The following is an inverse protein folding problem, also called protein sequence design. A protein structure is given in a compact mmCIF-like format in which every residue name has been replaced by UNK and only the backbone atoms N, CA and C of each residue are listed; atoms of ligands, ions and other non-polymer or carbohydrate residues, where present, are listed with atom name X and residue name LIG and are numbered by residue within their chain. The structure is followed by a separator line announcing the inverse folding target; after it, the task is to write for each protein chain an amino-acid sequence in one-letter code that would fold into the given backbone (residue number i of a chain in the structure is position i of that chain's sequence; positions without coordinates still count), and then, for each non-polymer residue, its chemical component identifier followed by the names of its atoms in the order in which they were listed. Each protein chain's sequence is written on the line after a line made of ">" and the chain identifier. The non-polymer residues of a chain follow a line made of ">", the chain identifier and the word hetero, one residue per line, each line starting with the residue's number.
data_IF_445824147713
#
_entry.id   IF_445824147713
#
_cell.length_a   1.000
_cell.length_b   1.000
_cell.length_c   1.000
_cell.angle_alpha   90.00
_cell.angle_beta   90.00
_cell.angle_gamma   90.00
#
_symmetry.space_group_name_H-M   'P 1'
#
loop_
_entity.id
_entity.type
_entity.pdbx_description
1 polymer ?
#
# COMPACT_ATOMS: atom_id res chain seq x y z
N UNK A 1 -1.96 -0.52 -15.85
CA UNK A 1 -2.47 0.23 -14.33
C UNK A 1 -3.37 -0.66 -13.24
N UNK A 2 -4.57 -1.14 -14.33
CA UNK A 2 -5.55 -2.37 -13.96
C UNK A 2 -4.89 -3.61 -13.82
N UNK A 3 -3.72 -3.79 -14.35
CA UNK A 3 -3.25 -5.48 -14.20
C UNK A 3 -1.82 -5.47 -13.36
N UNK A 4 -1.41 -4.43 -12.84
CA UNK A 4 -0.17 -4.61 -12.15
C UNK A 4 -0.78 -4.45 -10.42
N UNK A 5 -1.87 -3.96 -10.68
CA UNK A 5 -2.98 -4.05 -8.99
C UNK A 5 -3.21 -5.23 -8.80
N UNK A 6 -4.18 -5.65 -9.97
CA UNK A 6 -4.70 -7.19 -10.52
C UNK A 6 -3.20 -8.31 -10.28
N UNK A 7 -2.20 -8.15 -9.88
CA UNK A 7 -1.12 -8.78 -9.95
C UNK A 7 -0.90 -8.62 -8.46
N UNK A 8 -0.48 -7.89 -7.75
CA UNK A 8 0.26 -7.78 -6.18
C UNK A 8 -1.21 -8.08 -5.52
N UNK A 9 -2.63 -8.22 -5.60
CA UNK A 9 -3.25 -8.67 -5.12
C UNK A 9 -3.37 -9.89 -5.08
N UNK A 10 -3.28 -10.26 -6.10
CA UNK A 10 -3.54 -11.90 -6.60
C UNK A 10 -2.23 -12.44 -5.53
N UNK A 11 -0.98 -11.74 -5.75
CA UNK A 11 0.08 -12.92 -4.53
C UNK A 11 -0.35 -12.50 -3.06
N UNK A 12 -0.69 -11.32 -2.70
CA UNK A 12 -1.42 -11.64 -1.11
C UNK A 12 -2.56 -12.52 -0.92
N UNK A 13 -3.53 -12.13 -2.07
CA UNK A 13 -4.49 -13.00 -1.50
C UNK A 13 -4.15 -15.02 -1.80
N UNK A 14 -3.09 -15.05 -2.57
CA UNK A 14 -2.84 -16.52 -2.50
C UNK A 14 -2.19 -16.84 -1.04
N UNK A 15 -1.04 -15.95 -0.63
CA UNK A 15 -0.91 -15.92 0.62
C UNK A 15 -1.55 -16.35 1.77
N UNK A 16 -3.30 -15.84 1.81
CA UNK A 16 -4.13 -16.12 2.70
C UNK A 16 -4.56 -17.64 2.60
N UNK A 17 -4.69 -18.49 1.72
CA UNK A 17 -4.50 -19.77 1.11
C UNK A 17 -3.59 -20.17 1.69
N UNK A 18 -4.24 -21.59 2.68
CA UNK A 18 -3.76 -22.95 2.80
C UNK A 18 -3.17 -23.40 1.46
N UNK A 19 -1.62 -24.22 1.90
CA UNK A 19 -1.08 -24.41 0.43
C UNK A 19 -1.95 -25.98 -0.66
N UNK A 20 -2.96 -26.15 0.05
CA UNK A 20 -3.54 -27.31 -0.63
C UNK A 20 -4.84 -26.31 -1.14
N UNK A 21 -5.24 -25.60 -0.47
CA UNK A 21 -6.18 -24.39 -1.20
C UNK A 21 -5.52 -23.68 -2.70
N UNK A 22 -4.48 -23.06 -2.29
CA UNK A 22 -3.65 -22.45 -3.28
C UNK A 22 -3.63 -23.68 -4.61
N UNK A 23 -2.84 -24.70 -4.35
CA UNK A 23 -2.38 -25.80 -5.56
C UNK A 23 -3.83 -25.95 -6.19
N UNK A 24 -4.97 -26.25 -5.45
CA UNK A 24 -6.25 -26.41 -6.67
C UNK A 24 -6.94 -25.34 -6.90
N UNK A 25 -6.84 -23.97 -6.47
CA UNK A 25 -7.09 -23.05 -7.06
C UNK A 25 -6.21 -22.77 -8.49
N UNK A 26 -4.65 -22.74 -8.70
CA UNK A 26 -4.09 -22.48 -9.67
C UNK A 26 -4.51 -23.38 -10.30
N UNK A 27 -3.90 -24.77 -10.38
CA UNK A 27 -4.96 -25.71 -11.26
C UNK A 27 -6.14 -25.34 -11.56
N UNK A 28 -6.89 -24.73 -10.83
CA UNK A 28 -8.08 -24.68 -11.40
C UNK A 28 -8.61 -23.68 -12.75
N UNK A 29 -8.01 -22.42 -11.77
CA UNK A 29 -8.64 -21.07 -12.93
C UNK A 29 -7.01 -20.65 -13.46
N UNK A 30 -5.88 -21.10 -13.11
CA UNK A 30 -4.90 -20.67 -14.34
C UNK A 30 -4.46 -21.94 -15.28
N UNK A 31 -4.91 -23.30 -14.72
CA UNK A 31 -4.25 -24.44 -16.30
C UNK A 31 -5.43 -24.66 -16.48
N UNK A 32 -7.15 -24.35 -16.24
CA UNK A 32 -7.75 -24.68 -16.15
C UNK A 32 -8.21 -26.42 -16.27
N UNK A 33 -7.66 -27.36 -15.26
CA UNK A 33 -7.79 -28.36 -15.10
C UNK A 33 -9.08 -29.11 -14.59
N UNK A 34 -9.63 -30.21 -14.82
CA UNK A 34 -10.93 -30.52 -14.33
C UNK A 34 -10.39 -30.93 -12.53
N UNK A 35 -11.71 -30.88 -12.29
CA UNK A 35 -11.41 -31.64 -10.59
C UNK A 35 -11.15 -32.79 -10.85
N UNK A 36 -11.52 -33.67 -11.48
CA UNK A 36 -10.58 -35.16 -11.59
C UNK A 36 -9.71 -34.91 -11.49
N UNK A 37 -8.98 -34.35 -12.80
CA UNK A 37 -7.44 -34.37 -12.72
C UNK A 37 -6.25 -33.99 -11.68
N UNK A 38 -7.06 -32.56 -11.12
CA UNK A 38 -6.35 -32.16 -9.69
C UNK A 38 -6.46 -33.29 -8.34
N UNK A 39 -7.52 -34.01 -8.32
CA UNK A 39 -7.85 -34.62 -7.41
C UNK A 39 -6.58 -35.47 -7.59
N UNK A 40 -6.24 -36.27 -8.74
CA UNK A 40 -5.21 -37.59 -9.11
C UNK A 40 -4.01 -37.37 -8.40
N UNK A 41 -3.33 -35.77 -9.35
CA UNK A 41 -2.49 -34.68 -8.68
C UNK A 41 -2.03 -35.18 -7.73
N UNK A 42 -3.26 -34.11 -6.65
CA UNK A 42 -3.19 -34.30 -5.52
C UNK A 42 -3.31 -35.26 -4.23
N UNK A 43 -3.68 -36.42 -5.03
CA UNK A 43 -4.08 -37.55 -4.34
C UNK A 43 -5.08 -37.54 -2.90
N UNK A 44 -6.20 -36.64 -3.48
CA UNK A 44 -7.38 -36.52 -2.82
C UNK A 44 -8.47 -36.58 -3.42
N UNK A 45 -9.50 -36.47 -2.70
CA UNK A 45 -10.98 -37.38 -3.58
C UNK A 45 -11.48 -35.97 -4.64
N UNK A 46 -12.08 -36.22 -5.68
CA UNK A 46 -12.86 -35.23 -6.56
C UNK A 46 -13.74 -34.44 -5.39
N UNK A 47 -14.53 -34.95 -4.69
CA UNK A 47 -14.97 -34.36 -3.62
C UNK A 47 -15.12 -33.72 -2.89
N UNK A 48 -13.85 -33.93 -2.11
CA UNK A 48 -12.35 -33.01 -1.29
C UNK A 48 -12.02 -31.68 -2.50
N UNK A 49 -11.58 -31.93 -3.86
CA UNK A 49 -11.41 -31.02 -4.54
C UNK A 49 -12.24 -29.74 -5.05
N UNK A 50 -13.52 -30.38 -5.26
CA UNK A 50 -14.59 -29.47 -5.20
C UNK A 50 -14.45 -28.72 -3.55
N UNK A 51 -14.68 -29.42 -3.04
CA UNK A 51 -15.01 -28.31 -1.46
C UNK A 51 -13.48 -27.32 -1.24
N UNK A 52 -12.01 -28.03 -1.61
CA UNK A 52 -11.35 -27.24 -0.90
C UNK A 52 -11.38 -26.03 -2.44
N UNK A 53 -11.76 -26.07 -3.56
CA UNK A 53 -12.12 -25.05 -4.16
C UNK A 53 -12.86 -24.25 -4.03
N UNK A 54 -13.93 -24.65 -3.69
CA UNK A 54 -14.79 -23.59 -3.67
C UNK A 54 -14.83 -22.68 -2.15
N UNK A 55 -13.81 -23.06 -0.92
CA UNK A 55 -13.98 -22.17 -0.07
C UNK A 55 -12.70 -21.39 -0.24
N UNK A 56 -11.42 -21.94 -1.52
CA UNK A 56 -10.54 -20.74 -2.13
C UNK A 56 -10.98 -19.95 -2.67
N UNK A 57 -11.57 -20.29 -3.55
CA UNK A 57 -12.58 -19.16 -4.75
C UNK A 57 -13.58 -18.01 -3.93
N UNK A 58 -14.00 -18.61 -2.75
CA UNK A 58 -14.53 -17.97 -1.31
C UNK A 58 -13.87 -17.08 -0.59
N UNK A 59 -12.88 -17.27 -0.54
CA UNK A 59 -11.53 -16.09 0.40
C UNK A 59 -10.70 -15.77 -0.49
N UNK A 60 -10.88 -15.55 -1.66
CA UNK A 60 -10.23 -14.83 -3.31
C UNK A 60 -11.13 -13.58 -3.68
N UNK A 61 -12.76 -14.22 -3.45
CA UNK A 61 -13.58 -13.23 -3.65
C UNK A 61 -13.92 -12.29 -2.48
N UNK A 62 -13.86 -12.58 -1.37
CA UNK A 62 -14.63 -11.71 -0.34
C UNK A 62 -13.25 -10.92 -0.16
N UNK A 63 -11.63 -11.18 0.01
CA UNK A 63 -10.81 -10.46 0.28
C UNK A 63 -10.60 -9.51 -1.01
N UNK A 64 -11.21 -9.73 -2.48
CA UNK A 64 -10.75 -8.87 -3.99
C UNK A 64 -11.82 -7.40 -3.33
N UNK A 65 -13.18 -7.74 -2.78
CA UNK A 65 -13.52 -6.97 -2.13
C UNK A 65 -13.33 -6.33 -1.46
N UNK A 66 -12.78 -6.50 -0.47
CA UNK A 66 -12.59 -6.21 0.56
C UNK A 66 -11.29 -4.68 0.13
N UNK A 67 -10.47 -5.04 -0.39
CA UNK A 67 -9.51 -4.83 -0.50
C UNK A 67 -9.24 -3.52 -1.61
N UNK A 68 -10.46 -4.35 -2.88
CA UNK A 68 -10.94 -3.01 -3.58
C UNK A 68 -11.59 -1.33 -3.15
N UNK A 69 -12.34 -1.93 -1.98
CA UNK A 69 -12.69 -0.99 -1.24
C UNK A 69 -11.98 -0.50 -0.11
N UNK A 70 -11.03 -0.98 0.55
CA UNK A 70 -10.04 0.02 1.35
C UNK A 70 -9.19 0.71 -0.10
N UNK A 71 -9.14 0.07 -0.89
CA UNK A 71 -8.03 0.91 -2.00
C UNK A 71 -8.69 2.56 -2.19
N UNK A 72 -10.28 2.58 -2.52
CA UNK A 72 -10.63 3.41 -2.82
C UNK A 72 -10.75 4.70 -1.08
N UNK A 73 -10.61 3.91 -0.02
CA UNK A 73 -10.72 4.89 0.93
C UNK A 73 -9.26 5.83 1.34
N UNK A 74 -8.47 4.65 0.96
CA UNK A 74 -6.59 5.49 0.77
C UNK A 74 -6.71 6.21 0.17
N UNK A 75 -6.77 5.68 -1.01
CA UNK A 75 -6.68 7.26 -2.39
C UNK A 75 -7.24 8.34 -1.39
N UNK A 76 -9.25 8.11 -1.00
CA UNK A 76 -9.72 9.79 -0.50
C UNK A 76 -8.53 10.09 0.71
N UNK A 77 -8.02 9.12 1.67
CA UNK A 77 -6.83 9.69 2.56
C UNK A 77 -5.60 10.71 2.39
N UNK A 78 -5.67 10.03 0.87
CA UNK A 78 -4.25 10.64 0.51
C UNK A 78 -4.11 12.12 0.05
N UNK A 79 -5.87 12.31 -0.92
CA UNK A 79 -6.32 13.71 -1.15
C UNK A 79 -6.48 14.56 0.26
N UNK A 80 -7.15 14.03 1.50
CA UNK A 80 -6.84 14.38 2.50
C UNK A 80 -5.72 15.17 3.15
N UNK A 81 -4.72 13.66 3.25
CA UNK A 81 -3.31 14.40 3.42
C UNK A 81 -2.61 15.58 2.70
N UNK A 82 -2.95 15.31 1.34
CA UNK A 82 -1.95 16.31 0.56
C UNK A 82 -2.56 17.81 0.71
N UNK A 83 -4.13 17.94 0.93
CA UNK A 83 -4.53 19.19 0.79
C UNK A 83 -4.22 19.56 1.99
N UNK A 84 -4.26 18.92 3.53
CA UNK A 84 -3.55 19.44 4.95
C UNK A 84 -2.77 20.15 4.96
N UNK A 85 -1.47 18.91 4.17
CA UNK A 85 0.04 19.28 3.85
C UNK A 85 -0.13 20.63 3.29
N UNK A 86 0.20 20.77 2.05
CA UNK A 86 -0.80 22.52 1.10
C UNK A 86 -1.10 23.35 1.86
N UNK A 87 -1.63 23.38 2.69
CA UNK A 87 -2.67 24.48 3.62
C UNK A 87 -2.00 25.08 4.86
N UNK A 88 -0.63 23.34 5.38
CA UNK A 88 -0.09 23.61 6.72
C UNK A 88 -0.84 23.32 7.91
N UNK A 89 -2.35 22.65 7.34
CA UNK A 89 -3.24 22.62 8.58
C UNK A 89 -3.02 20.98 9.16
N UNK A 90 -1.88 20.92 9.74
CA UNK A 90 -1.32 19.24 9.67
C UNK A 90 -2.46 18.47 11.04
N UNK A 91 -3.19 19.37 11.69
CA UNK A 91 -4.44 19.01 12.48
C UNK A 91 -4.92 17.92 11.97
N UNK A 92 -5.25 18.59 10.53
CA UNK A 92 -6.68 17.65 10.06
C UNK A 92 -6.09 16.12 9.79
N UNK A 93 -4.54 15.84 9.26
CA UNK A 93 -3.70 14.54 9.22
C UNK A 93 -3.99 13.86 10.22
N UNK A 94 -4.07 14.22 11.71
CA UNK A 94 -4.26 13.71 13.13
C UNK A 94 -5.27 12.64 12.91
N UNK A 95 -6.90 12.80 12.00
CA UNK A 95 -8.27 12.02 12.43
C UNK A 95 -7.71 10.80 11.32
N UNK A 96 -7.03 10.67 9.85
CA UNK A 96 -6.14 9.49 9.37
C UNK A 96 -4.91 9.01 9.59
N UNK A 97 -4.11 9.73 10.79
CA UNK A 97 -3.21 8.46 11.90
C UNK A 97 -3.97 7.68 12.67
N UNK A 98 -3.25 6.26 12.60
CA UNK A 98 -3.43 5.49 13.84
C UNK A 98 -2.95 6.91 15.28
N UNK A 99 -2.85 6.00 16.24
CA UNK A 99 -2.24 6.47 17.67
C UNK A 99 -1.13 6.54 18.26
N UNK A 100 -0.51 5.17 17.40
CA UNK A 100 0.96 4.56 17.57
C UNK A 100 1.72 5.01 16.27
N UNK A 101 1.36 5.66 15.75
CA UNK A 101 1.19 5.78 13.75
C UNK A 101 3.30 5.89 14.16
N UNK A 102 4.13 5.75 13.04
CA UNK A 102 5.59 6.01 13.30
C UNK A 102 5.79 6.26 12.00
N UNK A 103 6.74 7.86 11.57
CA UNK A 103 7.44 7.95 10.35
C UNK A 103 9.08 7.36 10.29
N UNK A 104 9.58 6.97 9.27
CA UNK A 104 10.67 6.74 8.98
C UNK A 104 11.23 7.74 7.43
N UNK A 105 12.16 8.12 7.72
CA UNK A 105 12.58 9.66 6.91
C UNK A 105 14.17 8.62 6.37
N UNK A 106 14.08 8.74 4.85
CA UNK A 106 15.32 8.50 4.31
C UNK A 106 15.65 9.30 3.23
N UNK A 107 17.20 9.92 4.04
CA UNK A 107 17.70 10.91 3.06
C UNK A 107 19.20 10.50 2.26
N UNK A 108 19.91 9.11 2.70
CA UNK A 108 20.71 8.62 1.84
C UNK A 108 21.70 9.04 2.65
N UNK A 109 22.01 9.83 3.78
CA UNK A 109 23.18 10.54 3.57
C UNK A 109 23.36 11.62 2.94
N UNK A 110 23.20 12.18 2.22
CA UNK A 110 23.06 13.19 1.04
C UNK A 110 22.43 14.28 1.60
N UNK A 111 21.11 13.75 2.72
CA UNK A 111 19.89 14.99 3.05
C UNK A 111 19.82 15.29 4.52
N UNK A 112 19.41 15.64 5.01
CA UNK A 112 19.30 15.52 6.83
C UNK A 112 17.97 15.16 6.59
N UNK A 113 17.73 14.37 7.45
CA UNK A 113 16.78 13.34 7.57
C UNK A 113 16.34 12.94 9.29
N UNK A 114 15.23 12.44 9.75
CA UNK A 114 15.50 11.83 11.54
C UNK A 114 16.24 10.97 11.42
N UNK A 115 17.02 10.96 11.73
CA UNK A 115 18.09 9.58 11.82
C UNK A 115 17.66 7.82 12.51
N UNK A 116 16.33 8.15 13.36
CA UNK A 116 16.05 7.59 14.06
C UNK A 116 14.58 7.64 13.85
N UNK A 117 13.99 6.54 13.55
CA UNK A 117 12.86 6.61 13.68
C UNK A 117 11.69 7.05 14.78
N UNK A 118 9.85 7.86 14.14
CA UNK A 118 9.56 8.62 14.96
C UNK A 118 8.42 8.42 15.28
N UNK A 119 8.61 8.01 16.77
CA UNK A 119 7.44 6.78 17.25
C UNK A 119 6.80 7.86 18.16
N UNK A 120 5.49 8.46 17.66
CA UNK A 120 4.73 9.11 18.38
C UNK A 120 3.53 9.61 17.84
N UNK A 121 2.03 10.01 17.18
CA UNK A 121 1.35 10.70 16.30
C UNK A 121 1.93 12.23 16.94
N UNK A 122 2.32 12.44 18.00
CA UNK A 122 2.11 14.16 18.38
C UNK A 122 3.56 14.49 17.50
N UNK A 123 4.71 13.45 17.72
CA UNK A 123 5.87 13.89 16.94
C UNK A 123 5.95 13.94 15.41
N UNK A 124 5.25 12.56 15.00
CA UNK A 124 4.86 12.81 13.84
C UNK A 124 4.32 14.14 12.84
N UNK A 125 3.12 14.73 13.60
CA UNK A 125 2.24 15.40 13.10
C UNK A 125 3.05 17.32 13.44
N UNK A 126 4.39 16.81 14.56
CA UNK A 126 5.18 17.78 14.68
C UNK A 126 5.92 17.92 13.64
N UNK A 127 6.48 16.91 12.93
CA UNK A 127 7.35 16.93 11.36
C UNK A 127 6.96 17.11 10.24
N UNK A 128 5.65 16.73 10.30
CA UNK A 128 5.08 16.94 9.20
C UNK A 128 4.25 18.64 9.34
N UNK A 129 4.26 18.96 10.37
CA UNK A 129 4.12 20.95 10.30
C UNK A 129 5.04 21.17 9.56
N UNK A 130 6.65 20.84 10.20
CA UNK A 130 7.95 21.25 9.81
C UNK A 130 7.99 21.37 8.26
N UNK A 131 7.76 19.97 7.75
CA UNK A 131 7.50 19.74 6.46
C UNK A 131 6.88 20.50 5.38
N UNK A 132 5.37 21.02 5.95
CA UNK A 132 4.63 21.73 5.69
C UNK A 132 5.35 23.37 5.10
N UNK A 133 5.99 23.63 6.49
CA UNK A 133 6.16 25.05 6.44
C UNK A 133 7.52 25.39 5.62
N UNK A 134 8.90 24.40 6.19
CA UNK A 134 9.86 24.63 5.22
C UNK A 134 9.91 24.68 4.24
N UNK A 135 9.70 23.48 3.86
CA UNK A 135 9.84 22.33 2.45
C UNK A 135 8.89 22.19 1.28
N UNK A 136 7.49 22.92 1.80
CA UNK A 136 6.20 23.13 0.45
C UNK A 136 6.18 24.48 -0.20
N UNK A 137 7.08 24.91 -0.13
CA UNK A 137 6.85 26.74 -0.36
C UNK A 137 7.42 26.01 -1.74
N UNK A 138 6.47 26.74 -2.75
CA UNK A 138 6.91 26.36 -4.21
C UNK A 138 7.10 24.89 -4.59
N UNK A 139 6.44 23.96 -3.95
CA UNK A 139 6.72 23.39 -4.30
C UNK A 139 5.07 22.49 -4.48
N UNK A 140 5.15 20.91 -5.36
CA UNK A 140 3.56 20.70 -5.49
C UNK A 140 3.16 19.54 -5.11
N UNK A 141 2.35 18.95 -4.55
CA UNK A 141 2.25 17.55 -3.82
C UNK A 141 1.26 16.72 -4.74
N UNK A 142 1.52 15.80 -5.44
CA UNK A 142 0.52 14.87 -6.20
C UNK A 142 0.23 13.49 -5.44
N UNK A 143 -0.79 13.28 -5.89
CA UNK A 143 -1.17 11.81 -5.46
C UNK A 143 -1.02 10.83 -6.64
N UNK A 144 -0.25 9.77 -6.32
CA UNK A 144 0.45 8.33 -7.13
C UNK A 144 0.93 7.59 -6.69
N UNK A 145 0.35 6.33 -7.55
CA UNK A 145 0.90 4.87 -6.74
C UNK A 145 2.35 4.61 -6.66
N UNK A 146 2.87 4.70 -5.81
CA UNK A 146 4.16 4.20 -5.13
C UNK A 146 3.99 2.45 -4.69
N UNK A 147 4.60 1.62 -5.33
CA UNK A 147 4.86 0.18 -5.05
C UNK A 147 3.73 -0.27 -5.01
N UNK A 148 2.03 -0.13 -6.02
CA UNK A 148 1.03 -0.76 -6.12
C UNK A 148 0.01 0.17 -5.16
N UNK A 149 0.76 1.24 -4.29
CA UNK A 149 -0.08 1.70 -3.21
C UNK A 149 -0.39 3.33 -3.14
N UNK A 150 -1.34 3.86 -2.94
CA UNK A 150 -1.78 4.98 -2.89
C UNK A 150 -0.41 5.83 -2.20
N UNK A 151 0.44 6.52 -3.07
CA UNK A 151 1.26 7.26 -2.48
C UNK A 151 1.16 9.32 -2.64
N UNK A 152 2.46 9.32 -2.25
CA UNK A 152 2.09 10.98 -2.51
C UNK A 152 3.91 11.58 -3.09
N UNK A 153 4.24 12.44 -4.28
CA UNK A 153 5.03 12.30 -5.00
C UNK A 153 4.92 14.00 -4.53
N UNK A 154 5.82 14.72 -4.08
CA UNK A 154 6.58 16.51 -4.24
C UNK A 154 7.25 16.11 -5.33
N UNK A 155 6.75 17.82 -5.68
CA UNK A 155 7.59 17.97 -7.03
C UNK A 155 8.39 19.31 -6.95
N UNK A 156 9.45 19.82 -6.91
CA UNK A 156 9.72 20.92 -7.21
C UNK A 156 10.39 21.33 -9.35
N UNK A 157 10.11 22.80 -9.58
CA UNK A 157 10.38 22.66 -10.93
C UNK A 157 9.72 21.23 -11.48
N UNK A 158 9.01 20.25 -11.64
CA UNK A 158 8.48 19.19 -12.30
C UNK A 158 9.75 17.88 -12.08
N UNK A 159 10.38 18.42 -11.07
CA UNK A 159 11.54 16.92 -10.36
C UNK A 159 10.52 16.38 -9.23
N UNK A 160 11.22 15.26 -8.87
CA UNK A 160 11.01 14.36 -7.72
C UNK A 160 12.19 15.10 -6.85
N UNK A 161 11.30 15.54 -5.40
CA UNK A 161 11.97 16.17 -4.22
C UNK A 161 11.91 15.31 -2.84
N UNK A 162 10.89 14.40 -3.49
CA UNK A 162 10.52 13.17 -1.99
C UNK A 162 9.40 12.31 -2.29
N UNK A 163 9.33 11.29 -1.73
CA UNK A 163 7.94 10.76 -2.30
C UNK A 163 7.55 10.51 -0.24
N UNK A 164 6.35 10.52 -0.60
CA UNK A 164 5.84 9.73 0.94
C UNK A 164 5.04 8.39 -0.03
N UNK A 165 5.27 7.29 0.79
CA UNK A 165 4.40 6.08 1.08
C UNK A 165 3.78 5.85 2.30
N UNK A 166 2.85 4.50 2.81
CA UNK A 166 2.17 4.84 3.55
C UNK A 166 2.08 3.21 3.75
N UNK A 167 2.05 2.99 4.84
CA UNK A 167 1.28 1.04 5.48
C UNK A 167 -0.11 1.68 6.45
N UNK A 168 -0.79 1.28 6.13
CA UNK A 168 -2.20 1.39 6.30
C UNK A 168 -2.89 0.07 7.23
N UNK A 169 -3.73 0.42 8.20
CA UNK A 169 -3.94 -0.69 9.64
C UNK A 169 -5.42 -1.02 8.33
N UNK A 170 -5.26 -2.13 7.84
CA UNK A 170 -6.56 -3.11 7.42
C UNK A 170 -7.98 -2.87 7.76
N UNK A 171 -7.95 -2.47 9.38
CA UNK A 171 -9.75 -2.75 9.92
C UNK A 171 -10.70 -1.21 9.80
N UNK A 172 -9.27 -0.40 9.55
CA UNK A 172 -9.63 1.19 9.71
C UNK A 172 -8.91 2.15 8.57
N UNK A 173 -8.24 1.82 7.85
CA UNK A 173 -7.98 2.25 6.67
C UNK A 173 -7.19 3.40 7.26
N UNK A 174 -6.54 3.56 8.51
CA UNK A 174 -5.79 4.48 8.74
C UNK A 174 -4.42 3.99 8.67
N UNK A 175 -3.24 5.50 8.59
CA UNK A 175 -2.06 4.74 8.30
C UNK A 175 -1.19 4.98 9.77
N UNK A 176 -0.52 3.85 9.58
CA UNK A 176 0.04 2.95 10.75
C UNK A 176 1.28 3.61 10.54
N UNK A 177 2.39 3.81 9.51
CA UNK A 177 3.45 3.82 9.27
C UNK A 177 3.60 4.82 8.20
N UNK A 178 4.39 5.66 8.04
CA UNK A 178 4.84 6.82 6.98
C UNK A 178 6.30 7.28 6.58
N UNK A 179 6.55 6.51 5.38
CA UNK A 179 7.37 6.76 5.03
C UNK A 179 7.95 7.79 4.07
N UNK A 180 8.81 8.63 4.39
CA UNK A 180 9.05 9.97 3.53
C UNK A 180 10.88 9.93 2.69
N UNK A 181 10.90 9.45 1.55
CA UNK A 181 12.02 9.71 1.00
C UNK A 181 12.52 10.33 0.08
N UNK A 182 13.47 11.45 0.45
CA UNK A 182 14.30 12.35 0.06
C UNK A 182 15.55 12.15 -0.79
N UNK A 183 15.89 10.98 -0.47
CA UNK A 183 17.12 10.83 -0.53
C UNK A 183 17.78 10.16 -2.64
N UNK A 184 17.93 10.76 -3.11
CA UNK A 184 18.08 11.01 -4.51
C UNK A 184 18.81 10.29 -5.34
N UNK A 185 19.45 9.15 -4.80
CA UNK A 185 19.96 7.89 -4.99
C UNK A 185 18.28 6.70 -5.96
N UNK A 186 17.87 7.03 -4.57
CA UNK A 186 16.20 5.98 -4.61
C UNK A 186 15.04 7.20 -5.59
N UNK A 187 15.06 8.15 -5.53
CA UNK A 187 13.83 9.01 -5.64
C UNK A 187 14.28 8.41 -7.41
N UNK A 188 15.28 8.72 -8.16
CA UNK A 188 15.79 8.13 -9.54
C UNK A 188 15.62 6.67 -9.85
N UNK A 189 15.24 5.62 -9.06
CA UNK A 189 14.77 4.25 -9.28
C UNK A 189 13.21 4.04 -8.74
N UNK A 190 12.57 5.12 -8.07
CA UNK A 190 10.94 4.78 -7.92
C UNK A 190 10.08 4.55 -8.83
N UNK A 191 9.33 3.61 -9.08
CA UNK A 191 8.67 3.09 -10.26
C UNK A 191 7.03 3.81 -9.71
N UNK A 192 7.34 4.95 -10.63
CA UNK A 192 5.58 5.82 -10.27
C UNK A 192 4.97 5.83 -11.22
N UNK A 193 3.82 5.23 -11.24
CA UNK A 193 2.34 4.92 -12.32
C UNK A 193 1.78 6.72 -12.02
N UNK A 194 1.82 7.70 -13.17
CA UNK A 194 0.65 8.37 -12.92
C UNK A 194 -1.04 8.18 -13.09
#
# INVERSE_FOLDING_TARGET
>A
MQDDQLHYTFVVLMEKLSATERAVYVLKEALDLKHSEIADLLHITEMNCRKVFSRAKKKMNVSFDENSTSYEIQQEQIHKFIFALSRGNVQEISAILTSDVTLIADGGGNVVTAINQIISKERVLSLLSAIATKFFIGKKAQAVIVNNEPGVLILKDEEVVGVFSFAWKQNTNQIEQIFYVVNPDKLGRVIIQR
#
